data_IF_386856783108
#
_entry.id   IF_386856783108
#
_cell.length_a   1.000
_cell.length_b   1.000
_cell.length_c   1.000
_cell.angle_alpha   90.00
_cell.angle_beta   90.00
_cell.angle_gamma   90.00
#
_symmetry.space_group_name_H-M   'P 1'
#
loop_
_entity.id
_entity.type
_entity.pdbx_description
1 polymer ?
#
# COMPACT_ATOMS: atom_id res chain seq x y z
N UNK A 1 -49.56 52.19 68.79
CA UNK A 1 -49.13 50.92 69.56
C UNK A 1 -48.93 50.32 67.76
N UNK A 2 -47.45 50.06 67.72
CA UNK A 2 -47.05 49.66 66.32
C UNK A 2 -46.98 48.18 66.55
N UNK A 3 -47.56 47.30 65.64
CA UNK A 3 -46.52 45.99 65.59
C UNK A 3 -46.08 45.71 64.86
N UNK A 4 -44.65 44.77 65.57
CA UNK A 4 -43.61 44.50 64.95
C UNK A 4 -43.74 42.99 64.02
N UNK A 5 -43.41 43.22 62.76
CA UNK A 5 -43.82 42.59 61.21
C UNK A 5 -42.56 41.16 61.06
N UNK A 6 -42.27 40.17 61.47
CA UNK A 6 -41.38 39.14 61.31
C UNK A 6 -41.09 39.14 60.17
N UNK A 7 -39.74 39.33 59.51
CA UNK A 7 -39.22 38.73 58.50
C UNK A 7 -38.62 37.27 58.33
N UNK A 8 -39.67 36.28 57.90
CA UNK A 8 -39.22 34.95 57.60
C UNK A 8 -38.04 34.94 56.49
N UNK A 9 -36.69 34.63 57.07
CA UNK A 9 -35.65 34.64 56.13
C UNK A 9 -35.47 32.98 55.75
N UNK A 10 -36.35 33.09 54.27
CA UNK A 10 -35.79 31.74 54.04
C UNK A 10 -34.66 31.56 53.51
N UNK A 11 -33.90 30.74 54.27
CA UNK A 11 -32.74 29.98 52.91
C UNK A 11 -32.58 29.06 52.31
N UNK A 12 -32.55 29.52 51.07
CA UNK A 12 -32.20 28.37 49.74
C UNK A 12 -30.73 27.95 49.81
N UNK A 13 -30.89 26.68 49.80
CA UNK A 13 -29.72 25.37 50.24
C UNK A 13 -29.80 25.41 48.44
N UNK A 14 -28.80 25.71 47.95
CA UNK A 14 -28.36 25.63 46.04
C UNK A 14 -27.95 24.64 46.27
N UNK A 15 -28.20 23.11 46.30
CA UNK A 15 -27.48 22.08 46.11
C UNK A 15 -26.65 22.36 44.67
N UNK A 16 -25.98 22.85 44.54
CA UNK A 16 -24.94 22.43 43.30
C UNK A 16 -24.04 20.91 42.98
N UNK A 17 -24.95 20.40 42.33
CA UNK A 17 -24.49 19.10 41.67
C UNK A 17 -23.43 18.96 40.92
N UNK A 18 -22.54 18.74 40.98
CA UNK A 18 -21.21 18.85 40.25
C UNK A 18 -21.73 17.72 39.43
N UNK A 19 -21.28 17.73 37.92
CA UNK A 19 -21.88 16.84 37.13
C UNK A 19 -20.29 16.40 36.36
N UNK A 20 -18.96 15.68 36.97
CA UNK A 20 -18.25 14.95 36.54
C UNK A 20 -18.47 14.75 35.05
N UNK A 21 -17.87 15.29 34.39
CA UNK A 21 -17.54 14.75 33.21
C UNK A 21 -16.97 13.38 33.07
N UNK A 22 -17.86 12.55 32.49
CA UNK A 22 -17.68 11.00 32.49
C UNK A 22 -17.03 11.12 31.29
N UNK A 23 -15.74 11.08 30.97
CA UNK A 23 -14.38 10.77 30.23
C UNK A 23 -14.36 9.40 29.99
N UNK A 24 -15.45 9.52 28.93
CA UNK A 24 -15.64 7.89 28.04
C UNK A 24 -13.69 7.72 27.73
N UNK A 25 -13.07 7.10 28.58
CA UNK A 25 -11.41 6.76 28.31
C UNK A 25 -12.18 6.07 26.69
N UNK A 26 -11.76 6.83 25.31
CA UNK A 26 -11.87 6.22 23.75
C UNK A 26 -10.92 5.15 23.96
N UNK A 27 -11.41 4.41 24.01
CA UNK A 27 -10.85 2.84 23.80
C UNK A 27 -9.94 2.73 22.76
N UNK A 28 -8.09 2.84 22.72
CA UNK A 28 -7.22 3.46 21.44
C UNK A 28 -7.90 2.10 20.89
N UNK A 29 -8.10 2.72 19.57
CA UNK A 29 -8.09 1.51 18.50
C UNK A 29 -7.29 0.89 18.06
N UNK A 30 -6.99 -0.32 18.71
CA UNK A 30 -5.86 -0.61 17.93
C UNK A 30 -6.17 -1.17 16.68
N UNK A 31 -5.54 0.02 15.76
CA UNK A 31 -5.35 -0.69 14.20
C UNK A 31 -4.61 -1.19 13.92
N UNK A 32 -5.25 -2.99 13.68
CA UNK A 32 -4.96 -4.10 13.09
C UNK A 32 -4.48 -3.69 11.82
N UNK A 33 -3.18 -3.75 11.62
CA UNK A 33 -2.96 -3.29 10.57
C UNK A 33 -2.23 -4.87 9.79
N UNK A 34 -2.67 -5.17 8.14
CA UNK A 34 -1.87 -5.90 7.85
C UNK A 34 -0.71 -5.74 7.35
N UNK A 35 0.47 -6.47 7.19
CA UNK A 35 1.97 -6.18 6.46
C UNK A 35 1.70 -7.23 5.37
N UNK A 36 2.01 -7.12 4.06
CA UNK A 36 2.51 -7.71 3.15
C UNK A 36 4.06 -8.02 3.12
N UNK A 37 4.79 -8.74 2.50
CA UNK A 37 5.93 -8.56 2.30
C UNK A 37 6.38 -9.56 1.15
N UNK A 38 6.33 -8.98 0.20
CA UNK A 38 7.31 -9.73 -1.40
C UNK A 38 8.78 -10.25 -1.27
N UNK A 39 8.86 -11.01 -1.77
CA UNK A 39 10.37 -11.82 -1.51
C UNK A 39 10.92 -11.59 -3.16
N UNK A 40 12.00 -12.19 -3.20
CA UNK A 40 13.06 -13.32 -4.21
C UNK A 40 12.27 -14.49 -3.74
N UNK A 41 12.37 -15.22 -5.03
CA UNK A 41 11.94 -16.68 -4.95
C UNK A 41 12.74 -17.51 -5.32
N UNK A 42 14.27 -17.51 -5.30
CA UNK A 42 15.00 -18.13 -6.38
C UNK A 42 16.02 -18.92 -5.18
N UNK A 43 15.37 -18.83 -3.63
CA UNK A 43 15.77 -19.62 -2.70
C UNK A 43 14.33 -20.40 -1.98
N UNK A 44 14.27 -20.29 -0.72
CA UNK A 44 13.23 -21.08 0.17
C UNK A 44 12.40 -20.47 0.22
N UNK A 45 12.22 -19.07 -0.08
CA UNK A 45 10.68 -18.21 -0.05
C UNK A 45 9.85 -18.96 -1.65
N UNK A 46 8.43 -18.71 -1.20
CA UNK A 46 7.21 -19.32 -1.53
C UNK A 46 6.50 -18.27 -2.38
N UNK A 47 6.87 -16.82 -2.36
CA UNK A 47 6.46 -15.76 -2.81
C UNK A 47 5.83 -14.69 -1.70
N UNK A 48 4.52 -13.83 -1.53
CA UNK A 48 4.00 -12.80 -0.80
C UNK A 48 3.66 -13.70 0.62
N UNK A 49 4.02 -13.16 1.53
CA UNK A 49 3.51 -13.22 3.07
C UNK A 49 2.74 -12.38 3.46
N UNK A 50 1.97 -12.50 4.39
CA UNK A 50 1.06 -11.78 5.25
C UNK A 50 1.53 -11.76 6.39
N UNK A 51 1.06 -10.79 7.33
CA UNK A 51 1.67 -10.48 9.04
C UNK A 51 0.09 -9.70 9.66
N UNK A 52 -0.37 -9.71 10.73
CA UNK A 52 -0.79 -9.14 11.48
C UNK A 52 0.35 -8.18 12.56
N UNK A 53 -0.21 -7.08 12.19
CA UNK A 53 1.04 -5.47 12.86
C UNK A 53 0.11 -5.71 14.06
N UNK A 54 0.52 -5.84 15.41
CA UNK A 54 0.26 -4.98 16.80
C UNK A 54 1.04 -3.89 16.83
N UNK A 55 0.44 -2.64 16.58
CA UNK A 55 1.25 -1.40 16.64
C UNK A 55 1.65 -0.94 18.10
N UNK A 56 1.10 -1.35 19.09
CA UNK A 56 1.41 -1.01 20.40
C UNK A 56 2.38 -1.50 21.12
N UNK A 57 2.67 -3.02 20.13
CA UNK A 57 3.69 -4.08 20.88
C UNK A 57 4.98 -3.71 20.17
N UNK A 58 4.51 -3.74 18.70
CA UNK A 58 5.36 -3.75 17.44
C UNK A 58 5.53 -5.41 17.27
N UNK A 59 5.01 -5.88 17.04
CA UNK A 59 5.20 -7.46 16.89
C UNK A 59 4.32 -7.61 15.87
N UNK A 60 5.02 -8.70 14.82
CA UNK A 60 4.12 -9.57 13.40
C UNK A 60 3.75 -10.66 13.59
N UNK A 61 2.87 -11.00 13.41
CA UNK A 61 2.14 -12.67 13.67
C UNK A 61 1.51 -12.61 12.30
N UNK A 62 2.22 -13.69 12.11
CA UNK A 62 2.39 -14.43 10.84
C UNK A 62 1.07 -14.44 10.48
N UNK A 63 -0.16 -14.49 9.02
CA UNK A 63 -1.27 -14.99 8.62
C UNK A 63 -0.58 -16.29 7.89
N UNK A 64 -1.35 -17.30 8.48
CA UNK A 64 -0.85 -18.87 7.65
C UNK A 64 -1.13 -18.95 6.15
N UNK A 65 -0.07 -19.82 5.65
CA UNK A 65 0.01 -19.77 4.23
C UNK A 65 0.58 -18.41 3.69
N UNK A 66 0.93 -19.12 2.56
CA UNK A 66 1.44 -17.66 1.60
C UNK A 66 1.05 -17.66 0.03
N UNK A 67 0.80 -16.71 -0.65
CA UNK A 67 0.66 -16.51 -1.72
C UNK A 67 1.64 -16.85 -3.10
N UNK A 68 1.55 -17.93 -3.54
CA UNK A 68 2.82 -18.27 -4.40
C UNK A 68 2.79 -17.43 -5.86
N UNK A 69 3.84 -16.50 -5.79
CA UNK A 69 4.24 -15.62 -6.68
C UNK A 69 5.56 -15.61 -7.69
N UNK A 70 6.46 -15.53 -8.76
CA UNK A 70 7.25 -15.38 -8.97
C UNK A 70 8.09 -14.16 -8.78
N UNK A 71 8.98 -14.23 -8.13
CA UNK A 71 10.02 -13.37 -7.95
C UNK A 71 9.09 -11.66 -7.43
N UNK A 72 8.05 -11.60 -6.62
CA UNK A 72 7.55 -10.46 -5.96
C UNK A 72 7.98 -9.64 -4.81
N UNK A 73 9.47 -9.47 -5.62
CA UNK A 73 10.34 -8.82 -4.99
C UNK A 73 9.65 -7.04 -4.35
N UNK A 74 8.65 -6.69 -5.23
CA UNK A 74 8.30 -5.03 -4.67
C UNK A 74 6.67 -5.52 -4.92
N UNK A 75 5.89 -4.97 -4.04
CA UNK A 75 4.39 -4.81 -3.32
C UNK A 75 3.55 -3.60 -3.25
N UNK A 76 2.95 -3.13 -3.53
CA UNK A 76 1.81 -2.27 -3.30
C UNK A 76 0.81 -2.34 -3.01
N UNK A 77 0.18 -2.06 -2.26
CA UNK A 77 -1.59 -1.70 -1.68
C UNK A 77 -2.48 -1.12 -2.34
N UNK A 78 -3.68 -1.22 -2.75
CA UNK A 78 -4.16 -0.26 -3.78
C UNK A 78 -5.16 0.64 -2.29
N UNK A 79 -5.16 2.23 -2.40
CA UNK A 79 -5.77 3.23 -1.69
C UNK A 79 -7.06 2.63 -1.09
N UNK A 80 -7.59 2.11 -1.77
CA UNK A 80 -9.09 1.17 -1.44
C UNK A 80 -8.95 0.03 -0.23
N UNK A 81 -7.67 -0.30 -0.54
CA UNK A 81 -7.26 -1.46 1.06
C UNK A 81 -7.98 -2.85 0.75
N UNK A 82 -8.55 -3.37 -1.15
CA UNK A 82 -9.15 -3.91 -1.40
C UNK A 82 -8.02 -4.71 -2.64
N UNK A 83 -7.07 -4.22 -3.24
CA UNK A 83 -6.11 -4.83 -3.87
C UNK A 83 -4.99 -4.68 -4.00
N UNK A 84 -4.12 -5.67 -3.97
CA UNK A 84 -2.93 -6.00 -4.05
C UNK A 84 -1.81 -5.94 -5.30
N UNK A 85 -0.62 -5.37 -6.11
CA UNK A 85 0.08 -5.51 -7.01
C UNK A 85 1.29 -5.73 -6.88
N UNK A 86 1.50 -6.71 -7.57
CA UNK A 86 2.78 -7.12 -7.39
C UNK A 86 3.77 -7.28 -8.58
N UNK A 87 4.80 -6.80 -8.68
CA UNK A 87 6.10 -7.13 -9.83
C UNK A 87 5.98 -8.69 -9.73
N UNK A 88 6.72 -9.07 -11.04
CA UNK A 88 7.81 -10.61 -11.14
C UNK A 88 9.12 -10.01 -11.31
N UNK A 89 10.11 -9.75 -10.81
CA UNK A 89 11.06 -9.37 -11.19
C UNK A 89 11.94 -10.44 -12.01
N UNK A 90 11.88 -10.69 -13.32
CA UNK A 90 12.13 -11.79 -13.65
C UNK A 90 12.45 -11.15 -15.28
N UNK A 91 13.27 -11.98 -16.43
CA UNK A 91 13.76 -11.70 -17.39
C UNK A 91 12.52 -12.32 -18.40
N UNK A 92 12.03 -13.32 -17.63
CA UNK A 92 10.97 -13.99 -18.61
C UNK A 92 9.79 -14.26 -18.27
N UNK A 93 8.17 -14.00 -18.36
CA UNK A 93 7.41 -14.29 -17.83
C UNK A 93 6.20 -14.55 -19.25
N UNK A 94 5.25 -15.56 -18.22
CA UNK A 94 4.56 -16.12 -18.83
C UNK A 94 4.88 -17.17 -19.99
N UNK A 95 5.90 -17.36 -20.23
CA UNK A 95 6.96 -17.97 -21.61
C UNK A 95 7.36 -16.72 -22.51
N UNK A 96 7.11 -15.31 -22.11
CA UNK A 96 7.80 -14.40 -23.22
C UNK A 96 8.88 -13.40 -22.61
N UNK A 97 9.58 -12.85 -23.49
CA UNK A 97 10.77 -11.64 -22.65
C UNK A 97 9.92 -10.99 -21.78
N UNK A 98 10.83 -10.75 -21.06
CA UNK A 98 10.74 -9.41 -19.74
C UNK A 98 9.54 -10.25 -18.77
N UNK A 99 9.66 -9.19 -17.81
CA UNK A 99 9.24 -9.23 -16.20
C UNK A 99 7.57 -9.60 -16.44
N UNK A 100 7.18 -8.68 -15.37
CA UNK A 100 5.26 -8.55 -15.28
C UNK A 100 5.05 -8.00 -13.75
N UNK A 101 3.58 -8.28 -14.04
CA UNK A 101 2.99 -7.56 -13.15
C UNK A 101 2.25 -8.52 -12.73
N UNK A 102 1.68 -8.80 -11.27
CA UNK A 102 0.22 -9.30 -11.20
C UNK A 102 -0.62 -8.76 -9.50
N UNK A 103 -1.80 -8.50 -10.28
CA UNK A 103 -3.20 -7.97 -9.49
C UNK A 103 -3.40 -9.06 -8.73
N UNK A 104 -3.50 -8.74 -7.24
CA UNK A 104 -3.92 -9.21 -6.20
C UNK A 104 -5.64 -9.04 -5.72
N UNK A 105 -6.57 -9.98 -5.46
CA UNK A 105 -7.89 -9.21 -4.80
C UNK A 105 -7.81 -9.43 -2.94
N UNK A 106 -7.51 -8.59 -2.46
CA UNK A 106 -7.51 -8.78 -0.73
C UNK A 106 -8.83 -8.95 -0.10
N UNK A 107 -8.89 -10.21 0.94
CA UNK A 107 -9.69 -10.20 1.55
C UNK A 107 -9.17 -9.67 2.81
N UNK A 108 -10.49 -8.60 3.32
CA UNK A 108 -10.03 -7.70 4.12
C UNK A 108 -10.29 -8.62 5.39
N UNK A 109 -10.94 -10.00 5.96
CA UNK A 109 -11.02 -10.26 7.30
C UNK A 109 -10.08 -11.02 7.82
N UNK A 110 -9.49 -12.07 6.32
CA UNK A 110 -8.26 -13.06 6.64
C UNK A 110 -6.94 -12.25 6.27
N UNK A 111 -6.64 -11.47 5.37
CA UNK A 111 -5.30 -11.06 4.60
C UNK A 111 -5.25 -11.82 3.61
N UNK A 112 -5.76 -12.67 3.13
CA UNK A 112 -5.21 -13.25 1.70
C UNK A 112 -5.60 -13.08 0.65
N UNK A 113 -4.56 -13.38 -0.03
CA UNK A 113 -4.81 -12.82 -1.38
C UNK A 113 -5.04 -13.95 -2.74
N UNK A 114 -6.26 -13.18 -3.54
CA UNK A 114 -6.93 -14.12 -4.35
C UNK A 114 -6.00 -13.80 -5.81
N UNK A 115 -5.82 -14.06 -6.53
CA UNK A 115 -4.82 -13.84 -8.13
C UNK A 115 -5.89 -13.36 -9.01
N UNK A 116 -5.96 -11.97 -9.35
CA UNK A 116 -6.78 -11.22 -10.43
C UNK A 116 -6.28 -11.88 -11.76
N UNK A 117 -5.32 -10.83 -12.20
CA UNK A 117 -4.92 -11.65 -13.72
C UNK A 117 -2.97 -11.11 -13.48
N UNK A 118 -3.00 -11.20 -14.63
CA UNK A 118 -1.27 -10.57 -14.94
C UNK A 118 -1.06 -10.00 -15.85
N UNK A 119 0.46 -9.05 -16.47
CA UNK A 119 0.83 -8.82 -17.55
C UNK A 119 1.78 -8.54 -17.47
N UNK A 120 2.32 -8.32 -18.77
CA UNK A 120 3.86 -7.94 -19.26
C UNK A 120 4.02 -6.81 -18.87
N UNK A 121 5.65 -7.16 -18.25
CA UNK A 121 6.41 -5.58 -17.27
C UNK A 121 6.67 -4.85 -19.18
N UNK A 122 7.09 -5.47 -20.31
CA UNK A 122 7.43 -5.33 -21.06
C UNK A 122 9.08 -4.61 -21.16
N UNK A 123 9.58 -4.97 -19.92
CA UNK A 123 11.17 -4.81 -20.06
C UNK A 123 11.48 -5.89 -18.59
N UNK A 124 12.74 -6.21 -18.73
CA UNK A 124 13.43 -6.75 -17.63
C UNK A 124 13.50 -6.50 -16.10
N UNK A 125 13.52 -7.31 -15.25
CA UNK A 125 13.24 -7.02 -14.19
C UNK A 125 12.93 -5.84 -13.25
N UNK A 126 11.35 -5.82 -13.64
CA UNK A 126 10.45 -4.77 -12.63
C UNK A 126 10.90 -5.00 -11.34
N UNK A 127 11.43 -3.85 -10.69
CA UNK A 127 12.16 -3.92 -9.11
C UNK A 127 10.95 -2.76 -8.31
N UNK A 128 10.23 -1.90 -8.61
CA UNK A 128 9.18 -0.95 -7.85
C UNK A 128 8.03 -0.76 -8.93
N UNK A 129 7.16 -0.52 -8.26
CA UNK A 129 5.75 0.08 -8.73
C UNK A 129 5.03 1.09 -8.16
N UNK A 130 4.11 1.61 -8.10
CA UNK A 130 3.61 2.77 -7.80
C UNK A 130 1.79 2.95 -8.31
N UNK A 131 1.23 2.89 -7.29
CA UNK A 131 -0.30 3.45 -7.80
C UNK A 131 -0.37 4.91 -7.72
N UNK A 132 -0.95 5.39 -8.82
CA UNK A 132 -2.10 6.60 -8.82
C UNK A 132 -2.47 7.60 -7.66
N UNK A 133 -2.96 7.92 -6.81
CA UNK A 133 -3.53 8.40 -5.64
C UNK A 133 -5.00 8.53 -6.04
N UNK A 134 -5.43 8.34 -7.45
CA UNK A 134 -6.70 8.12 -7.75
C UNK A 134 -6.92 6.67 -7.40
N UNK A 135 -6.52 5.68 -7.41
CA UNK A 135 -6.08 4.45 -7.66
C UNK A 135 -6.94 3.94 -8.95
N UNK A 136 -6.57 4.52 -10.06
CA UNK A 136 -7.23 4.17 -11.41
C UNK A 136 -5.66 3.92 -12.51
N UNK A 137 -4.57 3.74 -12.11
CA UNK A 137 -3.09 3.52 -12.90
C UNK A 137 -1.94 3.20 -11.69
N UNK A 138 -1.79 1.93 -12.16
CA UNK A 138 -0.61 1.60 -11.91
C UNK A 138 0.77 1.74 -13.04
N UNK A 139 1.67 2.02 -12.18
CA UNK A 139 3.15 2.22 -13.13
C UNK A 139 4.01 1.83 -12.61
N UNK A 140 5.09 1.19 -13.43
CA UNK A 140 6.17 0.01 -12.45
C UNK A 140 7.87 0.91 -13.65
N UNK A 141 8.65 0.56 -12.85
CA UNK A 141 10.16 0.60 -12.99
C UNK A 141 10.69 -0.58 -13.71
N UNK A 142 11.39 -1.02 -14.96
CA UNK A 142 12.00 -2.34 -15.02
C UNK A 142 13.59 -2.01 -15.12
N UNK A 143 13.96 -2.38 -14.42
CA UNK A 143 15.62 -2.08 -13.36
C UNK A 143 16.55 -2.27 -15.07
N UNK A 144 16.74 -3.79 -15.62
CA UNK A 144 17.48 -4.11 -16.04
C UNK A 144 17.08 -3.43 -17.87
N UNK A 145 15.71 -3.80 -17.63
CA UNK A 145 15.53 -3.26 -19.29
C UNK A 145 15.13 -1.91 -19.34
N UNK A 146 15.66 -0.44 -18.39
CA UNK A 146 15.80 0.15 -18.30
C UNK A 146 14.30 1.41 -19.06
N UNK A 147 12.89 0.68 -18.69
CA UNK A 147 11.87 1.44 -19.32
C UNK A 147 11.21 1.26 -18.21
N UNK A 148 10.13 2.24 -18.41
CA UNK A 148 8.68 2.19 -17.81
C UNK A 148 7.18 1.59 -18.06
N UNK A 149 6.69 0.91 -17.68
CA UNK A 149 5.16 0.99 -18.02
C UNK A 149 4.23 1.72 -16.99
N UNK A 150 2.97 1.67 -17.52
CA UNK A 150 1.84 1.37 -17.22
C UNK A 150 0.70 1.26 -17.48
N UNK A 151 -0.79 0.88 -16.49
CA UNK A 151 -1.35 -0.08 -16.54
C UNK A 151 -2.65 0.25 -16.21
N UNK A 152 -3.96 0.41 -16.67
CA UNK A 152 -5.50 1.10 -16.03
C UNK A 152 -5.53 -0.01 -14.93
N UNK A 153 -6.37 0.62 -13.96
CA UNK A 153 -6.96 -0.50 -12.77
C UNK A 153 -8.27 -0.53 -13.21
N UNK A 154 -8.98 -1.73 -13.52
CA UNK A 154 -9.89 -1.81 -13.23
C UNK A 154 -10.92 -1.82 -11.90
N UNK A 155 -12.40 -1.84 -12.31
CA UNK A 155 -13.24 -1.69 -11.03
C UNK A 155 -13.00 -2.80 -10.23
N UNK A 156 -12.63 -3.78 -10.75
CA UNK A 156 -13.08 -5.00 -10.22
C UNK A 156 -11.30 -5.47 -9.78
N UNK A 157 -10.36 -4.43 -9.70
CA UNK A 157 -9.10 -4.28 -9.56
C UNK A 157 -8.10 -4.80 -10.58
N UNK A 158 -8.07 -5.64 -11.74
CA UNK A 158 -7.71 -6.06 -12.44
C UNK A 158 -7.14 -4.97 -13.54
N UNK A 159 -5.54 -5.80 -13.72
CA UNK A 159 -5.17 -5.00 -14.39
C UNK A 159 -5.41 -4.76 -16.31
N UNK A 160 -5.25 -3.77 -17.32
CA UNK A 160 -5.21 -3.53 -18.18
C UNK A 160 -3.60 -4.26 -19.04
N UNK A 161 -3.90 -4.40 -20.36
CA UNK A 161 -2.92 -4.12 -21.27
C UNK A 161 -1.85 -2.73 -21.07
N UNK A 162 -0.73 -2.72 -21.09
CA UNK A 162 -0.04 -1.93 -20.90
C UNK A 162 -0.30 -0.30 -21.79
N UNK A 163 -0.92 0.44 -21.09
CA UNK A 163 -1.44 1.66 -21.62
C UNK A 163 0.08 2.65 -22.44
N UNK A 164 0.99 2.40 -21.96
CA UNK A 164 2.47 3.83 -22.00
C UNK A 164 3.23 2.92 -21.36
N UNK A 165 4.38 2.79 -22.44
CA UNK A 165 5.51 1.78 -22.03
C UNK A 165 6.63 3.19 -22.73
N UNK A 166 7.66 3.53 -22.34
CA UNK A 166 8.76 4.64 -22.28
C UNK A 166 10.06 3.85 -21.69
N UNK A 167 10.92 4.14 -23.21
CA UNK A 167 11.87 2.92 -22.93
C UNK A 167 13.05 4.30 -22.54
N UNK A 168 14.06 4.28 -21.79
CA UNK A 168 15.11 5.23 -21.22
C UNK A 168 16.28 5.11 -21.98
N UNK A 169 16.23 6.31 -22.24
CA UNK A 169 18.35 5.98 -23.08
C UNK A 169 19.09 6.81 -21.97
N UNK A 170 20.35 6.13 -22.18
CA UNK A 170 21.33 7.37 -21.72
C UNK A 170 22.67 6.12 -20.59
N UNK A 171 23.84 6.54 -20.73
CA UNK A 171 25.20 5.88 -20.33
C UNK A 171 25.70 7.31 -19.58
N UNK A 172 26.79 6.59 -18.27
CA UNK A 172 27.73 7.34 -17.87
C UNK A 172 29.07 6.67 -17.80
N UNK A 173 30.12 7.43 -17.26
CA UNK A 173 31.42 7.22 -16.98
C UNK A 173 31.52 6.10 -16.00
N UNK A 174 30.52 5.62 -15.21
CA UNK A 174 30.38 4.34 -13.89
C UNK A 174 30.40 3.22 -14.64
N UNK A 175 30.79 2.31 -14.25
CA UNK A 175 30.68 0.94 -15.23
C UNK A 175 29.42 0.26 -14.33
N UNK A 176 28.58 0.87 -13.51
CA UNK A 176 26.98 0.07 -13.69
C UNK A 176 26.27 0.94 -14.21
N UNK A 177 26.43 2.02 -15.35
CA UNK A 177 25.48 3.03 -15.66
C UNK A 177 26.01 3.22 -17.57
N UNK A 178 26.65 1.60 -17.57
CA UNK A 178 26.55 1.49 -19.40
C UNK A 178 25.12 1.36 -20.12
N UNK A 179 23.91 1.60 -19.76
CA UNK A 179 22.92 1.67 -20.22
C UNK A 179 22.07 2.44 -19.14
N UNK A 180 20.17 2.78 -19.34
CA UNK A 180 19.23 3.36 -18.06
C UNK A 180 18.88 2.37 -17.57
N UNK A 181 18.72 2.31 -16.23
CA UNK A 181 18.30 1.18 -15.22
C UNK A 181 17.02 1.88 -14.45
N UNK A 182 15.86 2.03 -15.05
CA UNK A 182 14.97 2.71 -14.00
C UNK A 182 14.85 1.80 -12.54
N UNK A 183 14.98 2.66 -11.38
CA UNK A 183 15.31 1.91 -10.48
C UNK A 183 13.97 2.14 -9.74
N UNK A 184 13.44 3.16 -9.44
CA UNK A 184 11.95 3.60 -8.76
C UNK A 184 11.13 4.31 -9.60
N UNK A 185 9.89 4.43 -9.16
CA UNK A 185 8.48 5.39 -9.52
C UNK A 185 7.78 5.66 -8.91
N UNK A 186 7.47 7.02 -8.65
CA UNK A 186 6.51 7.76 -7.96
C UNK A 186 5.93 9.30 -8.50
N UNK A 187 4.69 9.02 -7.78
CA UNK A 187 3.51 9.86 -8.78
C UNK A 187 3.70 11.27 -7.58
N UNK A 188 3.88 12.38 -8.02
CA UNK A 188 3.29 13.69 -7.47
C UNK A 188 2.18 13.99 -6.57
N UNK A 189 2.24 14.97 -5.15
CA UNK A 189 1.29 15.26 -4.52
C UNK A 189 -0.38 15.18 -5.25
N UNK A 190 0.01 15.74 -6.14
CA UNK A 190 -1.31 16.22 -7.02
C UNK A 190 -1.90 15.47 -8.38
N UNK A 191 -0.98 14.28 -8.17
CA UNK A 191 -1.73 13.34 -9.29
C UNK A 191 -1.22 14.00 -10.82
N UNK A 192 -0.27 14.50 -11.09
CA UNK A 192 0.27 15.04 -12.04
C UNK A 192 1.10 14.72 -13.28
N UNK A 193 2.30 14.47 -11.88
CA UNK A 193 3.82 14.46 -12.29
C UNK A 193 4.21 12.60 -12.01
N UNK A 194 4.49 12.12 -12.82
CA UNK A 194 5.59 10.39 -12.32
C UNK A 194 7.38 11.01 -12.39
N UNK A 195 7.79 10.85 -11.27
CA UNK A 195 9.17 10.72 -11.40
C UNK A 195 9.79 9.51 -11.08
N UNK A 196 10.99 9.45 -12.03
CA UNK A 196 10.94 7.85 -12.27
C UNK A 196 12.99 8.10 -12.11
N UNK A 197 13.29 7.52 -10.84
CA UNK A 197 14.84 7.58 -10.83
C UNK A 197 15.45 6.45 -12.05
N UNK A 198 16.49 6.55 -12.26
CA UNK A 198 17.25 6.04 -12.90
C UNK A 198 19.05 5.97 -12.91
N UNK A 199 19.54 4.70 -12.58
CA UNK A 199 20.30 4.80 -11.52
C UNK A 199 22.00 4.37 -12.62
#
# INVERSE_FOLDING_TARGET
MKKPTFLLLTQSVFIMLAMLPNVTSAASKTTDCIVYIGTYTSGESEGIYAFHLDSDKGTLTRIAGVTKSEEPSFVAVHPSGKYLYAVNETSEFMGKPGGGITAYAIDRLTGTLTKLNSQLSHGDHPCHLMIDRSGRCVALANYTGGSIAAYKIGKDGSLSEATCIIQHSGSSIDPRQQSAHAHSIDVDLNNRFVAVSDL
#
